data_IF_768492826078
#
_entry.id   IF_768492826078
#
_cell.length_a   1.000
_cell.length_b   1.000
_cell.length_c   1.000
_cell.angle_alpha   90.00
_cell.angle_beta   90.00
_cell.angle_gamma   90.00
#
_symmetry.space_group_name_H-M   'P 1'
#
loop_
_entity.id
_entity.type
_entity.pdbx_description
1 polymer ?
#
# COMPACT_ATOMS: atom_id res chain seq x y z
N UNK A 1 -27.75 -2.37 -0.61
CA UNK A 1 -26.51 -3.10 0.04
C UNK A 1 -26.57 -3.24 0.95
N UNK A 2 -27.16 -4.85 1.54
CA UNK A 2 -27.75 -4.80 2.95
C UNK A 2 -26.32 -6.21 3.13
N UNK A 3 -26.04 -6.17 4.33
CA UNK A 3 -25.36 -6.74 5.15
C UNK A 3 -25.77 -6.58 6.29
N UNK A 4 -24.84 -8.01 7.08
CA UNK A 4 -25.68 -7.90 8.66
C UNK A 4 -24.80 -7.46 9.80
N UNK A 5 -25.34 -7.12 11.01
CA UNK A 5 -24.45 -6.36 12.02
C UNK A 5 -23.21 -6.98 12.08
N UNK A 6 -22.30 -5.85 12.45
CA UNK A 6 -21.20 -6.40 12.24
C UNK A 6 -19.81 -6.42 11.08
N UNK A 7 -20.54 -6.64 10.26
CA UNK A 7 -20.14 -6.86 8.81
C UNK A 7 -18.93 -5.92 8.71
N UNK A 8 -17.94 -6.32 8.38
CA UNK A 8 -16.20 -5.59 8.10
C UNK A 8 -16.12 -5.25 6.64
N UNK A 9 -15.47 -4.36 6.10
CA UNK A 9 -15.55 -3.52 4.94
C UNK A 9 -15.10 -4.41 3.67
N UNK A 10 -14.28 -5.44 4.32
CA UNK A 10 -13.95 -6.68 3.53
C UNK A 10 -14.99 -7.70 3.00
N UNK A 11 -15.93 -7.72 4.27
CA UNK A 11 -17.29 -8.39 3.63
C UNK A 11 -18.21 -7.33 2.59
N UNK A 12 -17.79 -6.49 2.77
CA UNK A 12 -18.59 -5.08 1.72
C UNK A 12 -18.35 -5.73 0.25
N UNK A 13 -16.45 -5.49 0.21
CA UNK A 13 -16.09 -5.56 -0.93
C UNK A 13 -16.69 -7.23 -1.46
N UNK A 14 -16.86 -8.47 -0.73
CA UNK A 14 -16.78 -9.40 -1.69
C UNK A 14 -18.49 -9.18 -1.70
N UNK A 15 -19.12 -8.81 -1.45
CA UNK A 15 -21.16 -8.12 -1.36
C UNK A 15 -20.50 -7.49 -3.07
N UNK A 16 -20.07 -7.01 -3.05
CA UNK A 16 -20.37 -6.11 -4.50
C UNK A 16 -19.72 -6.90 -5.36
N UNK A 17 -18.53 -7.37 -5.31
CA UNK A 17 -17.83 -7.87 -6.29
C UNK A 17 -16.50 -9.44 -5.70
N UNK A 18 -16.96 -10.35 -6.51
CA UNK A 18 -15.24 -11.61 -5.72
C UNK A 18 -14.07 -10.86 -6.03
N UNK A 19 -13.83 -10.08 -7.86
CA UNK A 19 -12.86 -9.41 -7.75
C UNK A 19 -12.30 -8.27 -6.71
N UNK A 20 -13.40 -7.27 -6.20
CA UNK A 20 -12.98 -6.25 -5.45
C UNK A 20 -12.33 -6.98 -4.05
N UNK A 21 -13.56 -7.88 -3.64
CA UNK A 21 -12.98 -9.04 -2.62
C UNK A 21 -11.24 -9.20 -2.67
N UNK A 22 -11.01 -10.15 -4.10
CA UNK A 22 -9.50 -10.13 -4.02
C UNK A 22 -8.97 -9.27 -3.96
N UNK A 23 -8.84 -8.74 -4.47
CA UNK A 23 -7.94 -6.93 -4.50
C UNK A 23 -8.35 -5.98 -3.66
N UNK A 24 -9.04 -6.55 -2.30
CA UNK A 24 -9.14 -5.60 -1.18
C UNK A 24 -7.35 -5.22 -0.56
N UNK A 25 -6.94 -4.06 -0.37
CA UNK A 25 -6.10 -3.05 0.14
C UNK A 25 -6.84 -2.72 1.72
N UNK A 26 -8.00 -2.06 1.63
CA UNK A 26 -8.44 -0.87 2.43
C UNK A 26 -9.57 -0.27 2.28
N UNK A 27 -10.42 0.04 2.74
CA UNK A 27 -11.63 0.85 2.82
C UNK A 27 -11.66 2.22 3.47
N UNK A 28 -12.10 3.44 3.07
CA UNK A 28 -12.93 4.23 3.99
C UNK A 28 -14.65 4.33 4.10
N UNK A 29 -14.59 4.81 5.36
CA UNK A 29 -16.12 5.37 5.55
C UNK A 29 -15.83 6.75 6.06
N UNK A 30 -16.77 7.49 4.86
CA UNK A 30 -17.31 9.42 5.48
C UNK A 30 -16.28 9.85 4.88
N UNK A 31 -15.52 9.15 4.19
CA UNK A 31 -14.05 10.09 3.22
C UNK A 31 -12.69 9.53 4.02
N UNK A 32 -13.32 8.75 5.58
CA UNK A 32 -12.16 8.85 6.31
C UNK A 32 -11.28 7.43 6.60
N UNK A 33 -9.90 7.00 6.74
CA UNK A 33 -9.62 5.56 6.44
C UNK A 33 -10.03 4.83 7.30
N UNK A 34 -10.76 3.81 7.45
CA UNK A 34 -11.15 2.91 8.52
C UNK A 34 -9.81 1.30 8.67
N UNK A 35 -9.60 1.18 9.82
CA UNK A 35 -9.43 0.08 10.04
C UNK A 35 -9.77 -1.51 9.42
N UNK A 36 -9.12 -2.57 9.10
CA UNK A 36 -9.97 -3.58 8.00
C UNK A 36 -10.74 -4.14 9.29
N UNK A 37 -10.67 -4.38 10.32
CA UNK A 37 -11.76 -4.97 11.66
C UNK A 37 -12.68 -4.03 11.84
N UNK A 38 -12.57 -3.04 11.81
CA UNK A 38 -13.91 -1.88 12.06
C UNK A 38 -15.17 -2.53 11.20
N UNK A 39 -15.91 -2.71 12.31
CA UNK A 39 -17.25 -3.22 11.55
C UNK A 39 -18.09 -1.84 11.23
N UNK A 40 -18.89 -1.88 9.58
CA UNK A 40 -19.69 -0.86 9.42
C UNK A 40 -20.97 -0.90 9.94
N UNK A 41 -21.33 0.36 10.03
CA UNK A 41 -22.84 0.50 10.77
C UNK A 41 -23.29 1.30 9.23
N UNK A 42 -24.89 1.35 9.48
CA UNK A 42 -25.76 1.45 8.74
C UNK A 42 -25.59 2.62 8.21
N UNK A 43 -25.60 3.00 7.22
CA UNK A 43 -25.86 4.52 6.16
C UNK A 43 -24.22 5.32 6.01
N UNK A 44 -23.61 4.44 6.57
CA UNK A 44 -22.47 4.98 6.24
C UNK A 44 -21.50 4.90 4.41
N UNK A 45 -20.97 5.61 4.07
CA UNK A 45 -20.24 5.64 2.36
C UNK A 45 -19.24 5.33 2.80
N UNK A 46 -19.13 4.01 1.93
CA UNK A 46 -18.01 3.17 1.97
C UNK A 46 -17.30 2.90 0.79
N UNK A 47 -16.39 3.32 0.76
CA UNK A 47 -15.18 3.34 -0.49
C UNK A 47 -14.53 2.59 -0.33
N UNK A 48 -14.30 1.38 -0.95
CA UNK A 48 -13.43 -0.04 -1.68
C UNK A 48 -12.00 0.75 -1.85
N UNK A 49 -10.78 0.31 -1.53
CA UNK A 49 -9.25 0.69 -2.10
C UNK A 49 -9.05 -0.63 -2.42
N UNK A 50 -9.03 -1.04 -3.69
CA UNK A 50 -7.61 -1.86 -4.17
C UNK A 50 -6.54 -2.06 -4.82
N UNK A 51 -5.93 -2.98 -5.20
CA UNK A 51 -4.81 -3.46 -5.54
C UNK A 51 -4.46 -4.21 -6.35
N UNK A 52 -3.92 -4.19 -7.66
CA UNK A 52 -3.80 -5.22 -8.20
C UNK A 52 -3.40 -6.34 -8.19
N UNK A 53 -2.11 -6.31 -7.15
CA UNK A 53 -1.30 -7.25 -6.38
C UNK A 53 -2.02 -7.87 -5.31
N UNK A 54 -3.21 -7.18 -4.61
CA UNK A 54 -3.74 -7.84 -3.58
C UNK A 54 -4.35 -8.90 -3.88
N UNK A 55 -3.99 -10.04 -3.17
CA UNK A 55 -4.36 -10.79 -3.05
C UNK A 55 -4.83 -11.64 -2.08
N UNK A 56 -5.72 -12.99 -1.58
CA UNK A 56 -6.75 -13.32 0.10
C UNK A 56 -5.37 -14.02 0.22
N UNK A 57 -5.53 -13.57 2.00
CA UNK A 57 -4.70 -14.41 2.86
C UNK A 57 -5.24 -15.14 3.97
N UNK A 58 -4.51 -15.86 4.39
CA UNK A 58 -5.00 -16.38 5.87
C UNK A 58 -5.79 -15.85 6.33
N UNK A 59 -5.21 -14.41 6.78
CA UNK A 59 -5.34 -13.85 8.09
C UNK A 59 -7.58 -13.08 7.63
N UNK A 60 -7.06 -12.83 6.14
CA UNK A 60 -8.66 -12.26 5.85
C UNK A 60 -10.28 -13.26 6.44
N UNK A 61 -9.55 -14.59 6.73
CA UNK A 61 -10.39 -15.22 7.60
C UNK A 61 -10.67 -14.92 8.57
N UNK A 62 -10.15 -14.06 9.18
CA UNK A 62 -10.31 -13.54 10.82
C UNK A 62 -10.95 -12.60 10.84
N UNK A 63 -11.06 -11.56 9.49
CA UNK A 63 -11.75 -10.12 9.63
C UNK A 63 -12.46 -10.47 8.70
N UNK A 64 -13.22 -11.12 7.99
CA UNK A 64 -14.02 -11.46 7.30
C UNK A 64 -15.40 -12.49 8.16
N UNK A 65 -16.77 -11.74 8.09
CA UNK A 65 -17.61 -11.64 9.26
C UNK A 65 -18.75 -12.51 8.71
N UNK A 66 -19.25 -12.59 7.24
CA UNK A 66 -19.83 -13.19 6.44
C UNK A 66 -19.40 -14.19 6.09
N UNK A 67 -20.52 -15.50 5.74
CA UNK A 67 -20.11 -16.86 5.31
C UNK A 67 -19.74 -16.81 3.58
N UNK A 68 -20.50 -15.74 2.67
CA UNK A 68 -20.43 -15.37 1.41
C UNK A 68 -18.29 -15.03 1.57
N UNK A 69 -18.45 -14.25 1.90
CA UNK A 69 -16.98 -13.89 1.94
C UNK A 69 -15.70 -14.84 2.05
N UNK A 70 -15.76 -15.59 3.51
CA UNK A 70 -15.32 -16.80 4.19
C UNK A 70 -15.22 -17.74 3.03
N UNK A 71 -16.52 -18.41 2.25
CA UNK A 71 -16.24 -19.19 1.43
C UNK A 71 -15.50 -18.89 0.28
N UNK A 72 -15.81 -17.52 -0.26
CA UNK A 72 -15.06 -17.03 -1.60
C UNK A 72 -12.83 -17.31 -1.42
N UNK A 73 -12.92 -16.63 0.01
CA UNK A 73 -11.65 -16.17 0.04
C UNK A 73 -11.35 -18.12 0.49
N UNK A 74 -11.74 -18.88 1.02
CA UNK A 74 -11.39 -20.55 1.25
C UNK A 74 -11.35 -20.85 -0.07
N UNK A 75 -12.28 -20.87 -1.01
CA UNK A 75 -11.77 -21.17 -2.29
C UNK A 75 -10.78 -20.83 -3.04
N UNK A 76 -10.44 -19.22 -3.07
CA UNK A 76 -9.28 -18.82 -4.03
C UNK A 76 -8.17 -19.53 -2.77
N UNK A 77 -7.68 -19.18 -1.77
CA UNK A 77 -6.94 -20.19 -0.76
C UNK A 77 -6.61 -21.36 -1.42
N UNK A 78 -7.90 -22.59 -1.16
CA UNK A 78 -7.59 -24.25 -2.10
C UNK A 78 -6.68 -24.14 -3.81
N UNK A 79 -7.25 -23.00 -4.34
CA UNK A 79 -6.89 -23.14 -5.54
C UNK A 79 -5.46 -22.47 -5.83
N UNK A 80 -5.11 -21.44 -4.94
CA UNK A 80 -3.56 -20.89 -4.61
C UNK A 80 -3.02 -21.14 -3.60
N UNK A 81 -2.18 -22.72 -3.19
CA UNK A 81 -1.65 -22.89 -2.37
C UNK A 81 -0.67 -22.40 -2.30
N UNK A 82 -0.01 -21.82 -1.73
CA UNK A 82 1.40 -20.81 -1.10
C UNK A 82 1.58 -19.34 -1.02
N UNK A 83 0.16 -18.86 -1.85
CA UNK A 83 0.01 -17.35 -2.01
C UNK A 83 -0.20 -17.00 -0.34
N UNK A 84 -1.07 -17.49 0.61
CA UNK A 84 -1.36 -17.48 2.02
C UNK A 84 -0.46 -17.45 3.14
N UNK A 85 0.46 -18.06 2.94
CA UNK A 85 1.84 -17.88 4.22
C UNK A 85 2.52 -16.36 4.10
N UNK A 86 1.98 -15.45 4.88
CA UNK A 86 2.53 -14.94 5.20
C UNK A 86 3.75 -14.80 5.78
N UNK A 87 4.76 -14.87 5.23
CA UNK A 87 6.57 -15.13 6.23
C UNK A 87 6.21 -14.32 7.14
N UNK A 88 6.78 -14.96 8.19
CA UNK A 88 6.71 -14.14 9.78
C UNK A 88 7.59 -13.65 9.82
N UNK A 89 7.94 -12.63 9.17
CA UNK A 89 8.74 -11.48 8.84
C UNK A 89 8.47 -10.20 8.80
N UNK A 90 7.02 -9.89 9.30
CA UNK A 90 6.43 -8.43 9.68
C UNK A 90 5.97 -8.42 10.93
N UNK A 91 5.90 -9.47 11.66
CA UNK A 91 5.22 -9.23 13.42
C UNK A 91 6.46 -9.24 14.29
N UNK A 92 7.40 -8.97 14.19
CA UNK A 92 8.48 -8.53 15.33
C UNK A 92 8.34 -6.81 15.45
N UNK A 93 7.61 -6.18 15.55
CA UNK A 93 7.64 -4.85 15.82
C UNK A 93 6.70 -4.75 17.32
N UNK A 94 7.18 -4.97 18.33
CA UNK A 94 6.22 -5.43 19.77
C UNK A 94 5.63 -4.04 20.58
N UNK A 95 4.39 -4.21 20.22
CA UNK A 95 3.59 -3.98 21.71
C UNK A 95 3.78 -2.78 22.33
N UNK A 96 3.35 -1.73 22.59
CA UNK A 96 3.08 -0.86 23.71
C UNK A 96 1.22 -0.68 23.25
N UNK A 97 0.41 -0.25 24.26
CA UNK A 97 -0.93 -0.27 23.99
C UNK A 97 -1.90 1.11 23.62
N UNK A 98 -2.94 1.07 23.16
CA UNK A 98 -3.78 2.15 23.17
C UNK A 98 -4.44 2.93 24.33
N UNK A 99 -3.45 4.23 25.01
CA UNK A 99 -4.32 4.84 25.87
C UNK A 99 -5.17 6.02 25.24
N UNK A 100 -6.45 6.34 25.47
CA UNK A 100 -7.57 7.18 25.09
C UNK A 100 -7.10 8.90 25.41
N UNK A 101 -7.19 10.05 24.64
CA UNK A 101 -7.91 11.13 24.76
C UNK A 101 -7.47 11.71 25.64
N UNK A 102 -7.33 13.25 25.73
CA UNK A 102 -7.56 14.52 24.90
C UNK A 102 -6.55 15.72 25.55
N UNK A 103 -6.72 17.13 25.36
CA UNK A 103 -7.28 17.31 23.64
C UNK A 103 -6.45 19.04 23.58
N UNK A 104 -5.82 19.30 22.42
CA UNK A 104 -5.73 20.90 22.31
C UNK A 104 -4.40 21.01 23.03
N UNK A 105 -3.40 21.38 22.11
CA UNK A 105 -2.71 23.13 21.50
C UNK A 105 -1.59 22.92 21.28
N UNK A 106 -1.45 24.00 20.26
CA UNK A 106 -0.58 25.15 19.69
C UNK A 106 1.04 25.03 19.49
N UNK A 107 1.21 25.63 17.76
CA UNK A 107 2.61 25.79 17.69
C UNK A 107 3.62 24.63 17.42
N UNK A 108 3.71 25.04 15.87
CA UNK A 108 5.34 25.46 15.34
C UNK A 108 6.31 24.07 15.35
N UNK A 109 6.13 23.40 14.28
CA UNK A 109 7.56 23.26 13.81
C UNK A 109 7.29 22.65 12.25
N UNK A 110 7.69 23.23 11.41
CA UNK A 110 8.05 22.93 10.17
C UNK A 110 9.49 22.27 9.73
N UNK A 111 8.91 20.99 9.18
CA UNK A 111 9.99 19.86 8.90
C UNK A 111 9.87 19.43 7.41
N UNK A 112 10.11 21.22 6.59
CA UNK A 112 10.45 20.98 5.16
C UNK A 112 11.40 19.97 5.08
N UNK A 113 11.11 18.78 4.74
CA UNK A 113 12.29 17.76 4.37
C UNK A 113 12.56 18.28 3.07
N UNK A 114 13.73 19.25 2.43
CA UNK A 114 14.03 19.75 1.11
C UNK A 114 14.15 18.45 0.48
N UNK A 115 14.28 18.71 -1.11
CA UNK A 115 14.31 18.02 -2.05
C UNK A 115 15.68 17.25 -2.33
N UNK A 116 16.25 16.64 -2.05
CA UNK A 116 17.33 15.74 -2.44
C UNK A 116 18.06 15.13 -3.98
N UNK A 117 16.95 15.21 -5.06
CA UNK A 117 17.15 15.39 -5.91
C UNK A 117 16.82 15.99 -7.57
N UNK A 118 18.15 16.13 -8.58
CA UNK A 118 17.88 17.15 -9.18
C UNK A 118 17.58 16.03 -10.65
N UNK A 119 16.42 16.48 -10.83
CA UNK A 119 15.98 15.91 -12.37
C UNK A 119 16.03 17.25 -13.31
N UNK A 120 16.50 16.66 -14.70
CA UNK A 120 16.58 17.88 -15.51
C UNK A 120 15.18 18.32 -15.63
N UNK A 121 14.76 19.37 -15.47
CA UNK A 121 13.19 19.99 -16.08
C UNK A 121 12.09 19.96 -15.19
N UNK A 122 11.76 21.50 -14.83
CA UNK A 122 10.56 21.69 -13.76
C UNK A 122 9.40 20.67 -13.58
N UNK A 123 9.40 20.53 -12.20
CA UNK A 123 7.90 20.07 -11.36
C UNK A 123 8.49 19.25 -10.38
N UNK A 124 7.45 20.00 -8.92
CA UNK A 124 7.61 19.25 -7.70
C UNK A 124 7.46 17.59 -8.22
N UNK A 125 8.81 17.13 -8.61
CA UNK A 125 8.48 15.54 -8.27
C UNK A 125 9.28 15.34 -7.42
N UNK A 126 8.24 14.17 -6.79
CA UNK A 126 8.85 13.76 -5.14
C UNK A 126 9.72 12.27 -5.77
N UNK A 127 10.48 12.19 -4.87
CA UNK A 127 11.77 11.15 -5.40
C UNK A 127 11.90 10.03 -4.23
N UNK A 128 12.32 9.18 -4.67
CA UNK A 128 11.94 7.87 -3.62
C UNK A 128 13.68 6.74 -4.02
N UNK A 129 14.03 6.02 -3.44
CA UNK A 129 15.21 5.39 -3.48
C UNK A 129 14.37 4.00 -3.37
N UNK A 130 14.66 3.20 -4.51
CA UNK A 130 14.35 1.39 -4.64
C UNK A 130 14.64 0.65 -3.12
N UNK A 131 13.29 -0.11 -2.58
CA UNK A 131 13.40 -1.06 -1.54
C UNK A 131 14.00 -2.11 -2.44
N UNK A 132 14.19 -2.55 -3.59
CA UNK A 132 14.15 -3.74 -4.17
C UNK A 132 16.24 -3.80 -4.59
N UNK A 133 17.00 -2.86 -4.73
CA UNK A 133 18.66 -3.10 -4.94
C UNK A 133 19.06 -1.89 -4.16
N UNK A 134 18.46 -0.83 -3.27
CA UNK A 134 19.23 -0.22 -2.25
C UNK A 134 20.41 0.41 -2.60
N UNK A 135 20.36 1.30 -3.72
CA UNK A 135 21.28 1.98 -4.35
C UNK A 135 21.93 2.82 -3.20
N UNK A 136 23.12 2.78 -3.12
CA UNK A 136 24.01 3.80 -2.40
C UNK A 136 25.30 4.15 -3.34
N UNK A 137 25.99 5.38 -2.94
CA UNK A 137 26.98 5.88 -3.19
C UNK A 137 28.56 4.65 -2.89
N UNK A 138 28.88 4.73 -4.25
CA UNK A 138 29.43 4.70 -5.63
C UNK A 138 28.41 4.22 -7.03
N UNK A 139 27.15 3.81 -6.41
CA UNK A 139 26.71 2.77 -7.51
C UNK A 139 25.88 3.49 -8.51
N UNK A 140 25.72 2.92 -9.90
CA UNK A 140 25.32 3.92 -10.55
C UNK A 140 23.86 3.68 -10.93
N UNK A 141 23.21 5.18 -10.87
CA UNK A 141 21.57 5.29 -10.81
C UNK A 141 20.75 5.44 -11.63
N UNK A 142 19.74 4.77 -11.92
CA UNK A 142 19.04 5.36 -12.85
C UNK A 142 16.89 5.61 -12.50
N UNK A 143 16.78 6.63 -12.84
CA UNK A 143 15.12 7.30 -11.98
C UNK A 143 14.28 6.42 -13.36
N UNK A 144 13.07 5.71 -12.55
CA UNK A 144 11.95 5.52 -13.04
C UNK A 144 10.99 6.62 -12.56
N UNK A 145 9.93 6.55 -14.19
CA UNK A 145 8.81 7.81 -13.66
C UNK A 145 7.75 6.77 -13.19
N UNK A 146 6.62 6.69 -12.27
CA UNK A 146 5.94 5.74 -11.99
C UNK A 146 5.03 6.87 -12.13
N UNK A 147 2.91 6.08 -12.02
CA UNK A 147 2.28 6.66 -12.94
C UNK A 147 1.77 8.26 -12.21
N UNK A 148 1.85 8.40 -11.27
CA UNK A 148 1.82 9.62 -9.64
C UNK A 148 3.12 10.46 -10.21
N UNK A 149 3.62 10.72 -11.05
CA UNK A 149 5.00 11.74 -11.33
C UNK A 149 5.59 11.64 -9.74
N UNK A 150 5.82 9.93 -9.20
CA UNK A 150 6.93 10.17 -8.69
C UNK A 150 8.40 9.48 -9.09
N UNK A 151 9.30 10.02 -9.36
CA UNK A 151 10.37 9.20 -9.40
C UNK A 151 10.96 8.35 -8.26
N UNK A 152 10.97 7.05 -8.65
CA UNK A 152 11.90 6.06 -7.69
C UNK A 152 13.44 5.65 -8.39
N UNK A 153 14.35 5.98 -7.54
CA UNK A 153 15.64 5.96 -7.79
C UNK A 153 15.85 4.20 -7.91
N UNK A 154 16.66 3.29 -9.12
CA UNK A 154 16.89 2.01 -9.51
C UNK A 154 18.95 2.59 -9.51
N UNK A 155 19.42 1.47 -8.91
CA UNK A 155 20.62 0.70 -9.24
C UNK A 155 20.54 0.37 -10.61
N UNK A 156 21.71 0.82 -12.10
CA UNK A 156 21.33 0.69 -13.23
C UNK A 156 21.46 -0.51 -13.45
N UNK A 157 21.83 -1.91 -12.65
CA UNK A 157 22.03 -3.18 -12.56
C UNK A 157 20.61 -3.72 -11.93
N UNK A 158 19.56 -2.94 -11.82
CA UNK A 158 18.59 -3.86 -11.46
C UNK A 158 17.38 -4.91 -12.00
N UNK A 159 17.81 -5.74 -11.62
CA UNK A 159 16.76 -7.12 -12.79
C UNK A 159 15.40 -6.99 -12.52
N UNK A 160 14.97 -5.97 -11.81
CA UNK A 160 13.68 -5.34 -11.58
C UNK A 160 13.50 -4.91 -12.44
N UNK A 161 13.99 -3.86 -12.90
CA UNK A 161 14.23 -2.59 -13.73
C UNK A 161 14.19 -3.01 -15.16
N UNK A 162 15.51 -4.02 -15.46
CA UNK A 162 15.57 -4.83 -16.12
C UNK A 162 14.36 -5.79 -17.13
N UNK A 163 13.38 -5.59 -16.55
CA UNK A 163 11.96 -6.50 -16.73
C UNK A 163 10.82 -5.60 -17.07
N UNK A 164 10.89 -4.32 -16.97
CA UNK A 164 10.08 -2.84 -17.46
C UNK A 164 10.06 -3.12 -18.85
N UNK A 165 9.42 -2.57 -19.94
CA UNK A 165 9.05 -3.03 -21.20
C UNK A 165 9.63 -1.46 -21.21
N UNK A 166 8.69 -0.80 -20.65
CA UNK A 166 8.32 0.62 -20.71
C UNK A 166 9.79 1.40 -20.30
N UNK A 167 10.64 1.57 -21.76
CA UNK A 167 11.86 2.20 -20.93
C UNK A 167 12.14 3.68 -21.51
N UNK A 168 11.03 4.08 -22.13
CA UNK A 168 10.53 6.35 -22.62
C UNK A 168 10.54 6.80 -21.04
N UNK A 169 9.88 5.80 -19.72
CA UNK A 169 9.69 6.39 -18.45
C UNK A 169 11.01 6.32 -17.75
N UNK A 170 12.26 5.86 -18.01
CA UNK A 170 13.57 5.64 -17.44
C UNK A 170 14.64 7.25 -17.83
N UNK A 171 14.62 7.82 -16.67
CA UNK A 171 15.41 9.43 -16.39
C UNK A 171 16.68 9.21 -15.97
N UNK A 172 17.74 9.94 -16.14
CA UNK A 172 19.09 10.10 -16.12
C UNK A 172 19.13 10.46 -15.00
N UNK A 173 19.70 9.89 -13.56
CA UNK A 173 19.51 10.62 -12.18
C UNK A 173 20.87 10.55 -11.60
N UNK A 174 21.73 11.17 -10.99
CA UNK A 174 22.74 11.62 -10.59
C UNK A 174 23.01 11.80 -8.90
N UNK A 175 24.01 10.97 -8.06
CA UNK A 175 24.21 11.25 -6.84
C UNK A 175 24.44 13.10 -6.59
N UNK A 176 24.02 13.84 -5.65
CA UNK A 176 24.71 14.95 -5.84
C UNK A 176 25.99 14.45 -4.78
N UNK A 177 26.75 14.79 -4.85
CA UNK A 177 28.08 15.19 -4.37
C UNK A 177 28.04 16.42 -4.11
N UNK A 178 28.25 15.81 -2.33
CA UNK A 178 28.22 17.39 -1.83
C UNK A 178 29.23 18.62 -1.95
N UNK A 179 28.97 19.67 -2.57
CA UNK A 179 30.28 20.77 -2.70
C UNK A 179 30.35 21.40 -1.52
#
# INVERSE_FOLDING_TARGET
IDLPEGATPLDFAYQIHSDIGHHYQGAKADGRMIALTTPLHNGQVVEIITQKNARPSQDWLKIAKTNQALNKIRQWLSKNPGFGETTKEADEIKKEPPKAEQPIKTATRQIVLKSEVEVAGDQKITTALAKCCHPKPPDEIIGYITLHQRITIHNRDCKNLAKIKDQKRLVSVNWKTGS
#
